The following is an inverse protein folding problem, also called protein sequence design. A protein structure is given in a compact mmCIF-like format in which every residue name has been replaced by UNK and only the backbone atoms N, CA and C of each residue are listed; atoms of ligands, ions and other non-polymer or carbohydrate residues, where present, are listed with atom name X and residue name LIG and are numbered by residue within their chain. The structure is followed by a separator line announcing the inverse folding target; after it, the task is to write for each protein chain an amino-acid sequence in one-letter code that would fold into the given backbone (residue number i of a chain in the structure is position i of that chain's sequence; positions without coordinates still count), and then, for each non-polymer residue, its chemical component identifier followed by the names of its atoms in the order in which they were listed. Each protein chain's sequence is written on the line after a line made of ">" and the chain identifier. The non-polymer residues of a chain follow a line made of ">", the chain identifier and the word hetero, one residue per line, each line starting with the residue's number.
data_IF_400863992291
#
_entry.id   IF_400863992291
#
_cell.length_a   1.000
_cell.length_b   1.000
_cell.length_c   1.000
_cell.angle_alpha   90.00
_cell.angle_beta   90.00
_cell.angle_gamma   90.00
#
_symmetry.space_group_name_H-M   'P 1'
#
loop_
_entity.id
_entity.type
_entity.pdbx_description
1 polymer ?
#
# COMPACT_ATOMS: atom_id res chain seq x y z
N UNK A 1 27.18 4.56 -23.94
CA UNK A 1 28.08 4.67 -23.08
C UNK A 1 27.39 4.60 -21.44
N UNK A 2 26.86 3.82 -20.94
CA UNK A 2 26.78 3.75 -19.71
C UNK A 2 27.53 3.69 -18.86
N UNK A 3 27.73 5.33 -17.97
CA UNK A 3 29.01 5.51 -16.96
C UNK A 3 29.03 4.04 -16.15
N UNK A 4 29.91 3.48 -15.92
CA UNK A 4 30.09 2.68 -15.14
C UNK A 4 30.40 3.27 -13.78
N UNK A 5 28.92 3.31 -12.55
CA UNK A 5 28.95 3.68 -11.48
C UNK A 5 29.75 3.34 -10.18
N UNK A 6 30.91 2.88 -10.64
CA UNK A 6 32.04 2.24 -9.21
C UNK A 6 31.90 2.96 -7.93
N UNK A 7 30.51 2.61 -7.51
CA UNK A 7 30.47 3.40 -6.37
C UNK A 7 31.04 2.32 -4.99
N UNK A 8 32.10 2.41 -4.26
CA UNK A 8 32.29 1.48 -3.07
C UNK A 8 30.85 0.94 -2.57
N UNK A 9 31.15 -0.28 -2.45
CA UNK A 9 29.86 -1.10 -1.43
C UNK A 9 30.05 -0.71 0.07
N UNK A 10 28.92 0.22 0.26
CA UNK A 10 28.97 0.84 1.90
C UNK A 10 28.89 -0.53 2.76
N UNK A 11 30.07 -0.29 3.84
CA UNK A 11 30.22 -1.30 4.91
C UNK A 11 28.89 -1.42 5.60
N UNK A 12 28.79 -2.75 6.36
CA UNK A 12 27.88 -2.43 6.86
C UNK A 12 27.87 -1.63 8.40
N UNK A 13 29.37 -0.99 8.85
CA UNK A 13 29.06 0.21 9.74
C UNK A 13 28.27 1.27 9.70
N UNK A 14 28.72 1.45 8.27
CA UNK A 14 28.26 2.79 7.54
C UNK A 14 26.61 2.76 7.51
N UNK A 15 26.09 1.73 6.71
CA UNK A 15 24.62 1.39 6.61
C UNK A 15 23.62 1.20 8.34
N UNK A 16 24.50 0.80 9.07
CA UNK A 16 23.94 0.92 10.43
C UNK A 16 23.89 2.33 10.86
N UNK A 17 24.88 3.11 10.88
CA UNK A 17 24.84 4.76 11.17
C UNK A 17 24.16 5.03 10.11
N UNK A 18 23.77 5.43 9.36
CA UNK A 18 22.80 5.80 8.60
C UNK A 18 21.55 5.69 8.43
N UNK A 19 21.64 4.29 8.94
CA UNK A 19 19.80 3.70 9.48
C UNK A 19 19.23 4.09 10.83
N UNK A 20 20.22 4.62 11.41
CA UNK A 20 19.75 4.89 12.90
C UNK A 20 20.07 6.46 12.88
N UNK A 21 20.38 6.91 12.05
CA UNK A 21 20.08 8.72 11.69
C UNK A 21 18.95 8.95 11.19
N UNK A 22 18.70 7.93 10.00
CA UNK A 22 17.02 8.22 9.27
C UNK A 22 16.36 8.00 10.60
N UNK A 23 16.24 6.84 11.62
CA UNK A 23 15.36 6.42 12.26
C UNK A 23 15.34 7.77 13.98
N UNK A 24 16.23 8.18 13.83
CA UNK A 24 16.40 9.11 15.01
C UNK A 24 15.74 10.77 14.75
N UNK A 25 16.39 11.06 13.14
CA UNK A 25 16.73 12.58 12.79
C UNK A 25 15.17 12.49 11.91
N UNK A 26 14.30 12.06 11.67
CA UNK A 26 13.69 12.32 10.40
C UNK A 26 12.25 11.71 11.07
N UNK A 27 11.40 12.25 11.62
CA UNK A 27 10.56 12.34 12.38
C UNK A 27 9.11 12.05 11.38
N UNK A 28 9.36 13.37 10.59
CA UNK A 28 7.87 12.64 9.41
C UNK A 28 7.87 11.55 8.49
N UNK A 29 9.35 10.74 8.35
CA UNK A 29 9.34 9.65 7.79
C UNK A 29 9.17 8.18 8.41
N UNK A 30 8.68 8.65 9.91
CA UNK A 30 8.63 7.83 11.10
C UNK A 30 6.94 7.63 10.98
N UNK A 31 6.29 8.60 11.20
CA UNK A 31 4.48 8.71 10.62
C UNK A 31 4.42 8.16 9.27
N UNK A 32 5.10 8.48 8.03
CA UNK A 32 4.99 7.72 7.31
C UNK A 32 5.19 6.36 7.46
N UNK A 33 6.03 5.62 7.72
CA UNK A 33 6.07 4.20 8.26
C UNK A 33 5.26 3.80 9.14
N UNK A 34 4.70 4.42 10.29
CA UNK A 34 3.34 3.95 10.72
C UNK A 34 2.24 4.01 10.13
N UNK A 35 2.12 4.70 9.53
CA UNK A 35 0.72 4.58 8.36
C UNK A 35 1.06 3.47 7.64
N UNK A 36 2.01 3.02 6.85
CA UNK A 36 2.77 1.69 6.63
C UNK A 36 1.89 0.54 6.79
N UNK A 37 2.63 0.41 8.26
CA UNK A 37 2.74 -0.55 8.99
C UNK A 37 1.17 -1.11 9.36
N UNK A 38 -0.05 0.00 9.28
CA UNK A 38 -1.79 -0.48 9.27
C UNK A 38 -1.95 -0.46 8.08
N UNK A 39 -1.36 -0.50 6.82
CA UNK A 39 -1.57 -0.57 5.36
C UNK A 39 -1.18 -1.79 5.39
N UNK A 40 -0.13 -2.33 5.59
CA UNK A 40 0.38 -4.03 5.44
C UNK A 40 -0.94 -4.76 5.78
N UNK A 41 -2.20 -4.59 6.66
CA UNK A 41 -3.41 -5.79 6.75
C UNK A 41 -3.99 -5.61 5.03
N UNK A 42 -3.64 -4.78 3.82
CA UNK A 42 -4.40 -4.96 2.60
C UNK A 42 -3.79 -6.14 2.38
N UNK A 43 -2.13 -6.99 2.82
CA UNK A 43 -1.38 -7.50 2.08
C UNK A 43 -1.93 -9.27 1.52
N UNK A 44 -3.23 -9.57 2.45
CA UNK A 44 -3.62 -10.86 1.89
C UNK A 44 -4.87 -10.29 1.17
N UNK A 45 -5.30 -9.07 1.24
CA UNK A 45 -6.28 -9.15 0.14
C UNK A 45 -6.98 -9.37 -0.53
N UNK A 46 -6.04 -9.52 -1.70
CA UNK A 46 -6.87 -10.25 -2.83
C UNK A 46 -7.04 -11.85 -2.66
N UNK A 47 -6.70 -12.42 -1.80
CA UNK A 47 -6.94 -14.27 -1.39
C UNK A 47 -8.48 -14.00 -0.54
N UNK A 48 -8.44 -13.35 0.24
CA UNK A 48 -9.61 -13.00 1.18
C UNK A 48 -10.59 -12.48 0.37
N UNK A 49 -10.53 -11.55 -0.41
CA UNK A 49 -12.03 -11.05 -0.89
C UNK A 49 -12.37 -11.88 -2.17
N UNK A 50 -11.25 -13.18 -2.65
CA UNK A 50 -11.64 -14.27 -3.79
C UNK A 50 -12.06 -15.14 -3.19
N UNK A 51 -11.54 -15.73 -1.31
CA UNK A 51 -12.33 -16.71 -1.05
C UNK A 51 -14.12 -16.57 -0.79
N UNK A 52 -13.77 -15.11 0.00
CA UNK A 52 -15.07 -14.72 0.13
C UNK A 52 -16.17 -14.54 -0.60
N UNK A 53 -15.65 -13.68 -1.71
CA UNK A 53 -16.90 -13.64 -2.60
C UNK A 53 -17.65 -15.47 -3.50
N UNK A 54 -16.29 -16.26 -3.56
CA UNK A 54 -16.55 -17.78 -3.93
C UNK A 54 -17.90 -18.22 -2.80
N UNK A 55 -17.32 -18.12 -1.34
CA UNK A 55 -18.21 -18.64 -0.58
C UNK A 55 -19.52 -18.31 -0.68
N UNK A 56 -20.10 -16.97 -0.57
CA UNK A 56 -20.82 -16.27 -0.58
C UNK A 56 -21.94 -15.91 -1.67
N UNK A 57 -21.48 -16.46 -3.31
CA UNK A 57 -21.65 -16.12 -4.68
C UNK A 57 -21.99 -17.33 -5.35
N UNK A 58 -21.03 -18.24 -4.76
CA UNK A 58 -20.99 -19.75 -5.58
C UNK A 58 -20.89 -19.85 -7.14
N UNK A 59 -19.76 -18.65 -7.39
CA UNK A 59 -19.04 -18.38 -8.93
C UNK A 59 -18.58 -19.80 -9.35
N UNK A 60 -18.65 -19.82 -10.91
CA UNK A 60 -17.87 -20.42 -11.23
C UNK A 60 -16.39 -19.94 -12.02
N UNK A 61 -15.45 -20.88 -11.89
CA UNK A 61 -14.31 -20.37 -12.20
C UNK A 61 -13.92 -19.60 -13.05
N UNK A 62 -14.88 -19.57 -14.47
CA UNK A 62 -14.94 -18.55 -15.92
C UNK A 62 -15.04 -17.07 -15.23
N UNK A 63 -16.42 -17.00 -14.00
CA UNK A 63 -16.22 -15.72 -13.42
C UNK A 63 -15.23 -15.44 -12.75
N UNK A 64 -13.98 -16.18 -11.86
CA UNK A 64 -12.71 -15.79 -11.71
C UNK A 64 -11.72 -14.77 -12.50
N UNK A 65 -11.53 -15.50 -13.69
CA UNK A 65 -11.43 -14.89 -15.09
C UNK A 65 -11.35 -13.54 -15.07
N UNK A 66 -12.93 -13.20 -15.26
CA UNK A 66 -13.42 -12.08 -15.36
C UNK A 66 -13.11 -11.25 -14.26
N UNK A 67 -13.09 -11.25 -12.72
CA UNK A 67 -13.03 -10.55 -11.84
C UNK A 67 -11.22 -10.49 -11.95
N UNK A 68 -10.42 -11.21 -12.77
CA UNK A 68 -9.05 -10.55 -12.46
C UNK A 68 -8.73 -9.95 -13.54
N UNK A 69 -9.34 -10.16 -14.99
CA UNK A 69 -9.29 -8.88 -15.71
C UNK A 69 -9.47 -7.84 -15.54
N UNK A 70 -10.36 -7.59 -15.09
CA UNK A 70 -11.45 -6.18 -14.64
C UNK A 70 -10.49 -5.64 -13.21
N UNK A 71 -9.83 -6.36 -12.72
CA UNK A 71 -8.97 -6.00 -11.70
C UNK A 71 -7.05 -5.68 -12.19
N UNK A 72 -6.65 -5.97 -12.94
CA UNK A 72 -5.39 -5.76 -13.57
C UNK A 72 -5.93 -4.54 -14.93
N UNK A 73 -6.94 -4.50 -15.30
CA UNK A 73 -7.04 -3.20 -16.07
C UNK A 73 -7.24 -1.91 -15.34
N UNK A 74 -8.11 -2.10 -14.17
CA UNK A 74 -8.49 -1.43 -13.05
C UNK A 74 -6.95 -0.82 -12.55
N UNK A 75 -6.22 -1.62 -12.12
CA UNK A 75 -4.82 -1.68 -11.67
C UNK A 75 -3.66 -0.82 -12.53
N UNK A 76 -3.97 -0.99 -14.27
CA UNK A 76 -2.92 -0.50 -15.04
C UNK A 76 -3.49 1.11 -15.39
N UNK A 77 -4.99 1.42 -15.61
CA UNK A 77 -5.43 2.54 -15.42
C UNK A 77 -5.46 3.44 -14.17
N UNK A 78 -5.56 3.10 -13.19
CA UNK A 78 -5.03 3.99 -11.73
C UNK A 78 -3.69 3.90 -11.49
N UNK A 79 -2.87 3.11 -11.95
CA UNK A 79 -1.43 3.32 -12.10
C UNK A 79 -1.05 4.59 -12.89
N UNK A 80 -1.88 5.02 -14.17
CA UNK A 80 -1.42 6.19 -14.64
C UNK A 80 -1.94 7.23 -14.18
N UNK A 81 -3.34 7.39 -13.68
CA UNK A 81 -4.13 8.30 -13.04
C UNK A 81 -3.27 8.88 -12.20
N UNK A 82 -2.75 7.66 -10.82
CA UNK A 82 -2.47 8.08 -9.93
C UNK A 82 -0.68 8.67 -9.96
N UNK A 83 0.05 7.98 -11.11
CA UNK A 83 1.12 8.75 -11.58
C UNK A 83 0.97 10.55 -12.00
N UNK A 84 -0.01 10.65 -12.49
CA UNK A 84 -0.32 11.93 -12.79
C UNK A 84 -0.83 13.05 -11.91
N UNK A 85 -1.70 12.33 -10.96
CA UNK A 85 -2.03 13.00 -9.77
C UNK A 85 -0.63 13.38 -8.44
N UNK A 86 0.21 12.10 -8.46
CA UNK A 86 1.68 12.56 -7.77
C UNK A 86 1.97 13.44 -8.44
N UNK A 87 2.36 13.14 -9.66
CA UNK A 87 3.07 14.26 -10.27
C UNK A 87 2.77 15.80 -9.40
N UNK A 88 1.42 16.14 -10.13
CA UNK A 88 0.96 17.28 -9.99
C UNK A 88 0.15 17.93 -8.84
N UNK A 89 0.05 16.91 -7.87
CA UNK A 89 -0.02 17.51 -6.07
C UNK A 89 0.25 16.66 -5.28
N UNK A 90 1.31 16.09 -5.69
CA UNK A 90 2.28 15.72 -4.63
C UNK A 90 1.45 13.92 -4.69
N UNK A 91 3.08 12.69 -4.00
CA UNK A 91 2.70 11.82 -4.26
C UNK A 91 1.87 11.13 -3.02
N UNK A 92 2.08 12.24 -1.79
CA UNK A 92 1.51 12.24 -0.48
C UNK A 92 -0.08 12.11 -1.04
N UNK A 93 -0.98 12.83 -1.71
CA UNK A 93 -1.94 12.80 -2.67
C UNK A 93 -3.02 11.42 -2.77
N UNK A 94 -1.94 10.93 -4.04
CA UNK A 94 -1.76 9.68 -4.75
C UNK A 94 -2.02 8.28 -4.05
N UNK A 95 -1.09 8.81 -2.76
CA UNK A 95 -1.21 7.39 -1.72
C UNK A 95 -2.25 7.26 -1.17
N UNK A 96 -3.11 8.49 -0.99
CA UNK A 96 -4.20 8.55 0.20
C UNK A 96 -5.08 8.04 -1.32
N UNK A 97 -5.18 8.51 -2.37
CA UNK A 97 -6.20 7.71 -2.94
C UNK A 97 -5.93 6.33 -3.31
N UNK A 98 -4.93 5.55 -3.03
CA UNK A 98 -4.51 3.90 -2.58
C UNK A 98 -5.41 3.51 -1.86
N UNK A 99 -4.98 4.29 -0.62
CA UNK A 99 -5.57 3.50 0.72
C UNK A 99 -7.30 3.94 0.52
N UNK A 100 -7.28 4.68 -0.07
CA UNK A 100 -9.06 5.20 -0.25
C UNK A 100 -9.74 4.07 -0.68
N UNK A 101 -9.30 3.36 -1.96
CA UNK A 101 -9.96 2.56 -2.87
C UNK A 101 -9.75 1.11 -2.09
N UNK A 102 -8.67 1.27 -1.58
CA UNK A 102 -8.66 -0.10 -0.80
C UNK A 102 -9.42 -0.56 0.34
N UNK A 103 -9.95 1.14 1.26
CA UNK A 103 -11.06 0.99 2.38
C UNK A 103 -12.41 0.82 1.28
N UNK A 104 -12.46 1.58 0.20
CA UNK A 104 -13.81 1.39 -0.63
C UNK A 104 -13.72 0.01 -0.97
N UNK A 105 -12.70 -0.85 -1.58
CA UNK A 105 -13.44 -2.08 -1.44
C UNK A 105 -13.40 -3.13 -0.37
N UNK A 106 -13.06 -2.58 1.07
CA UNK A 106 -13.77 -3.20 2.09
C UNK A 106 -15.31 -3.04 2.44
N UNK A 107 -15.81 -1.80 2.20
CA UNK A 107 -17.15 -1.48 2.39
C UNK A 107 -17.17 -1.93 1.13
N UNK A 108 -17.82 -1.87 0.14
CA UNK A 108 -18.38 -2.46 -0.70
C UNK A 108 -18.32 -4.26 -0.82
N UNK A 109 -17.48 -4.85 -0.17
CA UNK A 109 -17.29 -6.85 0.72
C UNK A 109 -18.26 -6.39 1.41
N UNK A 110 -18.20 -5.82 2.43
CA UNK A 110 -19.51 -5.46 3.82
C UNK A 110 -20.66 -5.45 3.23
N UNK A 111 -21.28 -5.08 2.13
CA UNK A 111 -22.71 -4.47 1.77
C UNK A 111 -22.84 -5.26 0.32
N UNK A 112 -22.00 -6.33 0.26
CA UNK A 112 -22.14 -7.30 -1.25
C UNK A 112 -23.94 -7.83 -0.97
N UNK A 113 -24.29 -7.61 -2.32
CA UNK A 113 -25.69 -8.09 -1.90
C UNK A 113 -25.83 -9.46 -2.94
N UNK A 114 -24.95 -9.50 -4.25
CA UNK A 114 -25.01 -9.66 -5.35
C UNK A 114 -23.74 -9.50 -6.62
N UNK A 115 -23.81 -10.18 -7.55
CA UNK A 115 -22.33 -10.50 -8.21
C UNK A 115 -22.04 -8.91 -8.60
N UNK A 116 -22.56 -7.60 -8.75
CA UNK A 116 -22.37 -6.47 -9.07
C UNK A 116 -21.52 -5.93 -8.54
N UNK A 117 -21.36 -6.25 -7.27
CA UNK A 117 -20.74 -5.65 -5.85
C UNK A 117 -19.46 -6.16 -6.26
N UNK A 118 -19.35 -7.95 -6.60
CA UNK A 118 -17.95 -8.46 -6.84
C UNK A 118 -17.50 -7.58 -7.97
N UNK A 119 -17.57 -7.43 -9.14
CA UNK A 119 -17.15 -6.20 -10.27
C UNK A 119 -16.64 -5.24 -9.40
N UNK A 120 -17.54 -4.63 -8.56
CA UNK A 120 -17.11 -3.49 -7.89
C UNK A 120 -15.66 -3.63 -6.38
N UNK A 121 -15.95 -5.06 -6.07
CA UNK A 121 -14.58 -5.32 -4.89
C UNK A 121 -13.68 -5.00 -6.08
N UNK A 122 -13.29 -6.04 -7.25
CA UNK A 122 -11.81 -6.14 -7.75
C UNK A 122 -11.43 -4.94 -8.87
N UNK A 123 -12.56 -3.97 -8.76
CA UNK A 123 -12.02 -2.71 -9.92
C UNK A 123 -11.74 -1.66 -8.57
N UNK A 124 -12.48 -1.84 -7.29
CA UNK A 124 -11.61 -1.03 -6.46
C UNK A 124 -10.33 -1.60 -5.57
N UNK A 125 -10.03 -2.85 -5.65
CA UNK A 125 -8.68 -3.32 -5.47
C UNK A 125 -7.66 -3.06 -6.72
N UNK A 126 -8.37 -3.21 -7.42
CA UNK A 126 -7.20 -3.24 -8.38
C UNK A 126 -6.78 -1.62 -8.81
N UNK A 127 -7.89 -0.60 -8.90
CA UNK A 127 -7.50 0.92 -8.61
C UNK A 127 -6.41 0.70 -7.54
N UNK A 128 -6.66 0.19 -5.76
CA UNK A 128 -6.16 0.79 -5.05
C UNK A 128 -4.64 0.23 -4.85
N UNK A 129 -4.09 -0.95 -5.59
CA UNK A 129 -2.79 -1.28 -6.01
C UNK A 129 -2.06 -0.72 -7.01
N UNK A 130 -2.76 -0.56 -8.18
CA UNK A 130 -1.85 0.41 -9.07
C UNK A 130 -2.08 1.57 -8.55
N UNK A 131 -2.93 2.51 -7.98
CA UNK A 131 -2.67 3.82 -7.14
C UNK A 131 -1.18 3.67 -6.52
N UNK A 132 -1.34 2.59 -5.31
CA UNK A 132 -0.17 2.47 -4.33
C UNK A 132 1.50 2.38 -5.14
N UNK A 133 1.32 1.37 -5.66
CA UNK A 133 2.81 1.22 -6.66
C UNK A 133 3.54 2.53 -6.58
N UNK A 134 3.38 3.51 -7.79
CA UNK A 134 3.89 4.21 -8.20
C UNK A 134 3.84 5.53 -7.00
N UNK A 135 3.14 5.73 -6.45
CA UNK A 135 2.75 6.68 -5.05
C UNK A 135 3.62 6.01 -4.34
N UNK A 136 4.27 4.76 -3.42
CA UNK A 136 4.76 4.56 -2.50
C UNK A 136 6.23 4.83 -2.76
N UNK A 137 6.85 4.46 -4.12
CA UNK A 137 8.28 4.69 -4.36
C UNK A 137 8.48 6.26 -4.50
N UNK A 138 7.72 6.46 -5.08
CA UNK A 138 7.85 7.93 -5.56
C UNK A 138 7.99 8.94 -4.06
N UNK A 139 6.81 8.74 -3.06
CA UNK A 139 6.85 9.21 -1.86
C UNK A 139 8.21 9.10 -0.95
N UNK A 140 8.76 7.52 -1.25
CA UNK A 140 9.94 7.37 -0.71
C UNK A 140 10.98 8.41 -1.14
N UNK A 141 11.38 8.61 -2.72
CA UNK A 141 12.03 8.68 -3.25
C UNK A 141 11.96 10.89 -2.84
N UNK A 142 11.11 11.25 -2.38
CA UNK A 142 10.60 12.57 -1.81
C UNK A 142 11.09 12.68 -0.23
N UNK A 143 10.83 11.76 0.16
CA UNK A 143 11.51 12.08 1.62
C UNK A 143 13.20 11.10 1.97
N UNK A 144 13.57 11.11 0.72
CA UNK A 144 15.43 10.54 0.96
C UNK A 144 16.02 11.67 -0.24
N UNK A 145 17.48 11.78 0.06
CA UNK A 145 18.24 12.81 -0.76
C UNK A 145 18.74 11.37 -1.70
N UNK A 146 19.24 12.19 -2.82
CA UNK A 146 19.45 11.72 -4.19
C UNK A 146 20.51 10.59 -4.20
N UNK A 147 21.03 10.53 -2.88
CA UNK A 147 22.36 8.84 -2.60
C UNK A 147 21.35 8.28 -1.66
N UNK A 148 20.83 8.56 -0.57
CA UNK A 148 20.03 7.62 0.24
C UNK A 148 19.05 6.71 -0.49
N UNK A 149 18.44 6.73 -1.41
CA UNK A 149 16.96 6.24 -2.13
C UNK A 149 17.12 4.37 -1.73
N UNK A 150 18.19 4.14 -1.63
CA UNK A 150 18.15 2.75 -1.25
C UNK A 150 18.02 2.23 -0.26
N UNK A 151 19.03 3.26 1.09
CA UNK A 151 18.92 2.84 2.22
C UNK A 151 16.87 3.29 2.73
N UNK A 152 16.72 4.38 2.23
CA UNK A 152 15.44 4.62 2.34
C UNK A 152 14.02 2.93 2.15
N UNK A 153 14.20 2.46 0.86
CA UNK A 153 13.61 1.61 0.72
C UNK A 153 14.27 0.20 1.37
N UNK A 154 15.06 -0.01 1.70
CA UNK A 154 15.66 -1.29 2.77
C UNK A 154 15.03 -1.32 3.73
N UNK A 155 15.02 -0.17 4.49
CA UNK A 155 14.85 0.44 5.95
C UNK A 155 13.42 0.13 6.06
N UNK A 156 12.21 0.70 4.92
CA UNK A 156 11.26 0.17 4.76
C UNK A 156 10.25 -1.33 4.89
N UNK A 157 11.13 -1.69 4.11
CA UNK A 157 10.87 -3.27 3.33
C UNK A 157 11.44 -4.01 5.05
N UNK A 158 12.60 -4.13 5.17
CA UNK A 158 12.95 -4.74 6.62
C UNK A 158 12.07 -4.30 8.06
N UNK A 159 11.75 -2.88 7.91
CA UNK A 159 11.01 -2.78 9.19
C UNK A 159 9.40 -3.20 8.98
N UNK A 160 8.86 -3.25 7.43
CA UNK A 160 7.73 -3.95 6.94
C UNK A 160 7.47 -5.14 7.52
N UNK A 161 8.64 -5.99 7.31
CA UNK A 161 8.46 -7.21 7.36
C UNK A 161 7.48 -8.22 7.95
N UNK A 162 8.11 -7.65 9.67
CA UNK A 162 7.16 -8.48 11.13
C UNK A 162 6.03 -8.37 10.96
N UNK A 163 5.38 -7.03 10.45
CA UNK A 163 3.74 -6.31 10.11
C UNK A 163 3.41 -7.01 9.13
N UNK A 164 3.86 -7.36 8.09
CA UNK A 164 3.25 -7.98 7.01
C UNK A 164 3.12 -9.47 7.16
N UNK A 165 4.12 -9.94 7.95
CA UNK A 165 3.59 -11.37 8.51
C UNK A 165 2.95 -11.75 9.84
N UNK A 166 2.43 -10.67 10.00
CA UNK A 166 1.37 -10.73 11.62
C UNK A 166 0.21 -10.40 10.80
N UNK A 167 0.18 -9.49 9.64
CA UNK A 167 -0.66 -9.55 9.17
C UNK A 167 -1.31 -10.20 8.66
N UNK A 168 -0.61 -11.35 7.48
CA UNK A 168 -1.12 -11.99 6.85
C UNK A 168 -1.44 -13.69 7.53
N UNK A 169 -1.17 -14.14 8.72
CA UNK A 169 -0.85 -15.23 9.60
C UNK A 169 -1.87 -14.53 10.52
N UNK A 170 -2.50 -13.80 10.48
CA UNK A 170 -3.91 -12.99 11.70
C UNK A 170 -5.13 -13.44 11.03
N UNK A 171 -5.03 -12.50 9.52
CA UNK A 171 -6.20 -12.64 8.69
C UNK A 171 -6.20 -14.00 8.35
N UNK A 172 -5.30 -14.73 7.83
CA UNK A 172 -4.82 -15.91 7.21
C UNK A 172 -5.73 -16.87 8.15
N UNK A 173 -5.88 -17.12 9.85
CA UNK A 173 -6.19 -17.51 10.73
C UNK A 173 -7.65 -17.24 10.62
N UNK A 174 -8.32 -16.22 10.79
CA UNK A 174 -9.70 -15.73 10.79
C UNK A 174 -10.73 -16.15 9.43
N UNK A 175 -9.53 -16.42 8.16
CA UNK A 175 -9.92 -17.16 7.25
C UNK A 175 -10.51 -18.15 7.25
N UNK A 176 -9.42 -19.50 7.94
CA UNK A 176 -9.54 -20.63 7.72
C UNK A 176 -10.96 -20.88 8.90
N UNK A 177 -10.61 -19.99 10.12
CA UNK A 177 -12.21 -20.18 11.07
C UNK A 177 -13.83 -19.59 10.34
N UNK A 178 -13.68 -19.01 9.18
CA UNK A 178 -14.65 -18.54 7.94
C UNK A 178 -15.25 -17.38 8.83
N UNK A 179 -14.41 -16.56 9.75
CA UNK A 179 -14.56 -14.99 10.22
C UNK A 179 -14.28 -13.92 9.41
N UNK A 180 -14.76 -14.33 7.89
CA UNK A 180 -14.55 -13.44 6.90
C UNK A 180 -14.83 -11.62 7.39
N UNK A 181 -15.96 -11.38 7.68
CA UNK A 181 -16.53 -10.12 8.21
C UNK A 181 -15.91 -9.13 9.44
N UNK A 182 -15.01 -10.09 10.03
CA UNK A 182 -14.09 -9.41 11.47
C UNK A 182 -12.84 -9.37 10.55
N UNK A 183 -12.55 -10.09 9.53
CA UNK A 183 -11.15 -9.88 8.65
C UNK A 183 -11.62 -8.54 7.92
N UNK A 184 -12.74 -8.46 8.03
CA UNK A 184 -12.99 -7.10 6.91
C UNK A 184 -12.61 -5.59 7.74
N UNK A 185 -13.71 -5.65 9.07
CA UNK A 185 -13.46 -4.61 9.82
C UNK A 185 -12.18 -4.62 10.68
N UNK A 186 -10.97 -5.71 10.47
CA UNK A 186 -10.19 -5.27 11.19
C UNK A 186 -9.24 -4.76 10.02
N UNK A 187 -9.34 -4.79 8.74
CA UNK A 187 -8.26 -4.51 7.68
C UNK A 187 -9.35 -2.68 7.41
N UNK A 188 -10.73 -2.63 7.64
CA UNK A 188 -11.05 -1.58 6.97
C UNK A 188 -10.66 -0.42 8.62
N UNK A 189 -10.03 -0.95 9.65
CA UNK A 189 -9.96 -0.34 10.95
C UNK A 189 -8.53 0.61 10.70
N UNK A 190 -7.81 -0.32 10.07
CA UNK A 190 -6.18 -0.46 10.19
C UNK A 190 -6.31 0.48 8.89
N UNK A 191 -7.08 0.64 8.17
CA UNK A 191 -6.92 1.43 6.67
C UNK A 191 -7.52 2.62 7.14
N UNK A 192 -8.67 2.95 8.11
CA UNK A 192 -8.86 4.42 8.53
C UNK A 192 -7.64 4.98 9.38
N UNK A 193 -7.06 4.26 10.27
CA UNK A 193 -6.02 4.92 11.17
C UNK A 193 -5.11 5.18 9.82
N UNK A 194 -4.63 4.20 8.90
CA UNK A 194 -3.49 4.65 8.27
C UNK A 194 -3.94 5.79 7.01
N UNK A 195 -4.67 6.25 6.68
CA UNK A 195 -5.46 7.41 6.07
C UNK A 195 -5.17 7.81 7.03
N UNK A 196 -5.95 8.37 8.40
CA UNK A 196 -5.83 9.48 9.34
C UNK A 196 -4.16 9.57 9.40
N UNK A 197 -3.34 8.63 10.29
CA UNK A 197 -1.93 9.07 9.98
C UNK A 197 -1.50 9.78 9.20
N UNK A 198 -1.41 8.75 7.51
CA UNK A 198 -0.64 9.56 6.36
C UNK A 198 -1.48 11.21 6.04
N UNK A 199 -2.88 11.54 6.37
CA UNK A 199 -3.74 13.11 5.93
C UNK A 199 -2.92 13.68 6.99
N UNK A 200 -3.46 13.73 8.12
CA UNK A 200 -2.76 14.63 9.32
C UNK A 200 -1.69 14.89 9.76
N UNK A 201 -0.56 13.77 10.28
CA UNK A 201 0.60 13.80 10.63
C UNK A 201 1.43 13.66 9.84
N UNK A 202 1.68 13.46 8.43
CA UNK A 202 2.55 13.09 7.29
C UNK A 202 2.45 14.51 6.99
N UNK A 203 3.25 15.53 6.93
CA UNK A 203 3.73 16.77 5.70
C UNK A 203 4.21 16.22 4.70
N UNK A 204 3.52 17.06 3.33
CA UNK A 204 4.12 16.67 2.25
C UNK A 204 5.77 16.80 2.02
N UNK A 205 6.84 16.41 1.92
CA UNK A 205 8.34 16.12 1.56
C UNK A 205 8.51 17.12 0.64
N UNK A 206 7.34 17.58 -0.69
CA UNK A 206 7.33 18.46 -1.22
C UNK A 206 7.70 19.90 -1.21
N UNK A 207 6.50 20.25 -0.06
CA UNK A 207 6.11 21.17 0.31
C UNK A 207 7.40 22.36 0.74
N UNK A 208 8.49 21.56 1.62
CA UNK A 208 9.98 21.81 1.84
C UNK A 208 10.67 22.04 0.71
N UNK A 209 10.39 21.88 -0.21
CA UNK A 209 11.32 22.12 -1.29
C UNK A 209 10.77 23.49 -2.62
N UNK A 210 9.97 23.91 -2.15
CA UNK A 210 9.09 24.73 -2.75
C UNK A 210 9.53 26.12 -1.89
N UNK A 211 9.85 26.29 -0.90
CA UNK A 211 10.56 27.65 0.12
C UNK A 211 11.64 27.67 0.12
N UNK A 212 12.34 26.98 -1.13
CA UNK A 212 14.07 27.59 -1.13
C UNK A 212 14.37 27.52 -2.83
#
# INVERSE_FOLDING_TARGET
>A
KEKSYNRPYKSLKAFKVETKDIITNRPNFHRYLFSRVFYCSTLPAIGLYAIYCQNKFNFDISEVGSFTILNVISMGVFSYVSGYVGDKYGHKISMLLAYSFHLLAVVLALFSKNMFWVYGIFIALGAGQGSFMPSAMNLIYDFANKDDKKTYMALIDTFLAPFAILFIGAIGFLVNDNKFVLSFYIIGLCLIAAIIILHFFVKDPRSNKLSH
#
